data_IF_350827373696
#
_entry.id   IF_350827373696
#
_cell.length_a   1.000
_cell.length_b   1.000
_cell.length_c   1.000
_cell.angle_alpha   90.00
_cell.angle_beta   90.00
_cell.angle_gamma   90.00
#
_symmetry.space_group_name_H-M   'P 1'
#
loop_
_entity.id
_entity.type
_entity.pdbx_description
1 polymer ?
#
# COMPACT_ATOMS: atom_id res chain seq x y z
N UNK A 1 -9.19 2.42 -0.35
CA UNK A 1 -8.58 1.67 1.02
C UNK A 1 -8.22 3.06 1.45
N UNK A 2 -9.15 2.89 2.83
CA UNK A 2 -8.09 4.23 3.61
C UNK A 2 -7.67 3.52 4.98
N UNK A 3 -6.06 4.10 4.51
CA UNK A 3 -5.33 3.47 5.92
C UNK A 3 -4.75 4.28 6.95
N UNK A 4 -4.79 5.32 7.87
CA UNK A 4 -4.20 5.86 9.29
C UNK A 4 -4.42 7.71 8.20
N UNK A 5 -5.77 7.92 7.47
CA UNK A 5 -5.95 8.93 7.22
C UNK A 5 -5.68 8.94 5.37
N UNK A 6 -4.91 8.26 4.76
CA UNK A 6 -4.26 8.24 4.06
C UNK A 6 -5.37 6.82 3.25
N UNK A 7 -5.38 7.83 1.78
CA UNK A 7 -6.38 7.33 0.69
C UNK A 7 -5.66 6.21 -0.54
N UNK A 8 -5.63 5.21 -0.43
CA UNK A 8 -5.04 4.31 -1.20
C UNK A 8 -5.67 4.12 -2.34
N UNK A 9 -5.37 3.82 -3.51
CA UNK A 9 -6.63 3.94 -5.13
C UNK A 9 -6.23 2.54 -5.35
N UNK A 10 -6.62 1.57 -5.06
CA UNK A 10 -6.52 0.20 -5.65
C UNK A 10 -5.85 0.16 -7.31
N UNK A 11 -6.47 0.50 -7.83
CA UNK A 11 -6.50 0.60 -9.48
C UNK A 11 -4.77 0.90 -9.93
N UNK A 12 -4.24 1.53 -8.88
CA UNK A 12 -3.43 2.88 -9.19
C UNK A 12 -2.25 1.79 -8.99
N UNK A 13 -2.30 0.98 -7.45
CA UNK A 13 -1.63 0.14 -6.86
C UNK A 13 -1.07 -1.04 -7.01
N UNK A 14 -2.00 -1.89 -7.75
CA UNK A 14 -2.19 -2.75 -9.15
C UNK A 14 -1.21 -3.17 -9.69
N UNK A 15 -0.80 -2.13 -10.81
CA UNK A 15 0.15 -2.39 -11.77
C UNK A 15 1.37 -1.87 -11.70
N UNK A 16 1.38 -0.97 -9.80
CA UNK A 16 2.91 -1.36 -9.36
C UNK A 16 3.25 -2.32 -8.80
N UNK A 17 4.41 -2.40 -8.80
CA UNK A 17 4.96 -3.24 -7.94
C UNK A 17 5.77 -2.97 -6.54
N UNK A 18 5.27 -3.93 -5.72
CA UNK A 18 5.73 -3.76 -3.68
C UNK A 18 6.68 -2.45 -3.65
N UNK A 19 8.01 -3.00 -4.16
CA UNK A 19 9.29 -1.81 -3.88
C UNK A 19 9.24 -1.00 -4.53
N UNK A 20 8.58 -0.43 -5.69
CA UNK A 20 8.08 0.80 -6.19
C UNK A 20 7.09 1.47 -5.44
N UNK A 21 6.09 0.76 -5.21
CA UNK A 21 5.13 1.55 -4.28
C UNK A 21 5.62 2.02 -2.72
N UNK A 22 6.75 0.99 -2.25
CA UNK A 22 6.78 1.42 -0.66
C UNK A 22 8.13 2.86 -0.99
N UNK A 23 8.82 2.79 -2.21
CA UNK A 23 9.70 3.28 -2.47
C UNK A 23 9.25 4.87 -2.97
N UNK A 24 7.99 5.23 -3.47
CA UNK A 24 7.39 6.41 -4.03
C UNK A 24 6.86 6.90 -2.65
N UNK A 25 6.38 5.75 -1.24
CA UNK A 25 5.59 6.67 -0.55
C UNK A 25 6.34 6.55 1.11
N UNK A 26 7.23 5.69 1.01
CA UNK A 26 8.01 6.08 2.56
C UNK A 26 8.48 7.27 2.86
N UNK A 27 8.99 8.11 1.84
CA UNK A 27 9.46 9.44 1.49
C UNK A 27 8.29 10.89 1.86
N UNK A 28 6.70 10.21 1.66
CA UNK A 28 5.83 10.90 1.70
C UNK A 28 4.92 11.26 2.53
N UNK A 29 4.86 9.53 2.73
CA UNK A 29 3.49 9.09 3.92
C UNK A 29 4.48 9.11 5.51
N UNK A 30 3.70 8.98 6.07
CA UNK A 30 3.92 8.74 7.79
C UNK A 30 5.00 8.96 8.19
N UNK A 31 5.45 10.38 7.34
CA UNK A 31 6.98 10.69 8.26
C UNK A 31 6.87 11.43 9.31
N UNK A 32 6.22 11.27 10.24
CA UNK A 32 6.27 10.90 11.72
C UNK A 32 6.26 9.73 12.52
N UNK A 33 6.24 9.20 11.63
CA UNK A 33 6.96 7.19 11.99
C UNK A 33 8.13 6.72 11.59
N UNK A 34 8.91 5.43 12.29
CA UNK A 34 10.26 5.40 11.65
C UNK A 34 10.34 4.40 10.75
N UNK A 35 11.25 5.12 9.54
CA UNK A 35 11.22 4.33 8.01
C UNK A 35 10.86 2.88 8.32
N UNK A 36 10.84 1.91 9.00
CA UNK A 36 11.11 0.54 9.16
C UNK A 36 9.60 0.09 9.77
N UNK A 37 8.98 0.90 10.06
CA UNK A 37 7.58 1.16 10.11
C UNK A 37 6.66 1.50 8.80
N UNK A 38 7.48 2.30 8.64
CA UNK A 38 6.56 2.98 7.05
C UNK A 38 6.44 1.45 6.07
N UNK A 39 7.75 1.09 6.14
CA UNK A 39 7.65 -0.30 5.05
C UNK A 39 7.12 -1.29 5.11
N UNK A 40 6.88 -1.45 6.33
CA UNK A 40 6.26 -2.35 6.98
C UNK A 40 4.45 -1.92 6.71
N UNK A 41 4.08 -1.13 6.83
CA UNK A 41 2.28 -0.68 6.73
C UNK A 41 2.46 -0.32 5.35
N UNK A 42 3.26 0.34 4.51
CA UNK A 42 3.29 0.37 3.48
C UNK A 42 2.91 -0.97 2.20
N UNK A 43 3.81 -2.30 2.95
CA UNK A 43 3.93 -3.57 2.64
C UNK A 43 2.77 -4.25 3.13
N UNK A 44 2.05 -4.17 3.84
CA UNK A 44 0.86 -4.40 4.00
C UNK A 44 -0.67 -3.85 3.47
N UNK A 45 -0.51 -3.17 3.60
CA UNK A 45 -1.56 -2.22 2.63
C UNK A 45 -1.41 -2.33 1.29
N UNK A 46 -0.05 -2.70 0.59
CA UNK A 46 -0.18 -3.42 -0.56
C UNK A 46 -0.61 -5.04 -0.70
N UNK A 47 0.13 -5.68 0.33
CA UNK A 47 -0.58 -7.18 0.55
C UNK A 47 -1.91 -7.31 0.22
N UNK A 48 -3.18 -6.10 1.18
CA UNK A 48 -3.86 -5.92 1.54
C UNK A 48 -4.52 -5.47 0.09
N UNK A 49 -4.18 -4.79 -0.58
CA UNK A 49 -4.97 -4.55 -1.87
C UNK A 49 -4.58 -5.58 -2.97
N UNK A 50 -3.40 -6.35 -3.03
CA UNK A 50 -3.05 -7.59 -4.10
C UNK A 50 -3.80 -8.97 -3.44
N UNK A 51 -3.85 -9.14 -2.60
CA UNK A 51 -5.05 -10.22 -1.86
C UNK A 51 -6.36 -9.91 -2.11
N UNK A 52 -6.94 -8.71 -1.99
CA UNK A 52 -8.58 -8.18 -2.43
C UNK A 52 -8.55 -8.64 -3.97
N UNK A 53 -8.06 -8.35 -4.74
CA UNK A 53 -8.12 -8.89 -5.96
C UNK A 53 -8.47 -10.06 -6.25
N UNK A 54 -7.75 -11.61 -5.41
CA UNK A 54 -7.77 -12.55 -5.41
C UNK A 54 -9.54 -12.92 -4.88
N UNK A 55 -10.03 -12.01 -4.42
CA UNK A 55 -11.42 -12.19 -3.96
C UNK A 55 -12.82 -11.94 -4.25
N UNK A 56 -12.32 -10.43 -5.56
CA UNK A 56 -13.11 -9.60 -6.56
C UNK A 56 -13.58 -10.50 -7.14
N UNK A 57 -12.19 -11.21 -8.10
CA UNK A 57 -12.75 -12.59 -9.41
C UNK A 57 -13.64 -13.33 -8.82
N UNK A 58 -14.13 -13.84 -8.43
CA UNK A 58 -14.89 -14.90 -8.04
C UNK A 58 -16.37 -14.63 -7.76
N UNK A 59 -16.96 -13.16 -8.49
CA UNK A 59 -18.31 -13.10 -8.17
C UNK A 59 -18.95 -12.46 -9.44
#
# INVERSE_FOLDING_TARGET
MIVEGVTFVEQAIMPMKKSDFIKAHKDVLWQDREPKEREKMLSDVYDTITKQKDKKETK
#
